data_IF_562017020845
#
_entry.id   IF_562017020845
#
_cell.length_a   1.000
_cell.length_b   1.000
_cell.length_c   1.000
_cell.angle_alpha   90.00
_cell.angle_beta   90.00
_cell.angle_gamma   90.00
#
_symmetry.space_group_name_H-M   'P 1'
#
loop_
_entity.id
_entity.type
_entity.pdbx_description
1 polymer ?
#
# COMPACT_ATOMS: atom_id res chain seq x y z
N UNK A 1 26.15 -0.64 -0.45
CA UNK A 1 25.27 -0.29 -1.67
C UNK A 1 23.52 -1.05 -1.73
N UNK A 2 22.35 -0.36 -1.47
CA UNK A 2 21.05 -0.36 -1.61
C UNK A 2 20.74 -0.42 -2.74
N UNK A 3 20.69 -2.40 -2.98
CA UNK A 3 19.95 -2.54 -4.16
C UNK A 3 18.35 -2.76 -4.49
N UNK A 4 17.65 -1.60 -4.23
CA UNK A 4 16.24 -1.04 -4.62
C UNK A 4 15.62 -2.34 -5.54
N UNK A 5 15.17 -3.44 -4.75
CA UNK A 5 14.39 -4.50 -6.00
C UNK A 5 13.02 -3.82 -5.60
N UNK A 6 12.42 -4.01 -7.03
CA UNK A 6 10.98 -4.32 -7.23
C UNK A 6 10.65 -5.39 -8.30
N UNK A 7 9.62 -5.85 -7.50
CA UNK A 7 8.76 -7.38 -7.68
C UNK A 7 7.99 -6.82 -9.04
N UNK A 8 7.68 -7.65 -9.84
CA UNK A 8 7.23 -7.36 -11.34
C UNK A 8 5.78 -7.79 -10.77
N UNK A 9 4.65 -6.86 -10.92
CA UNK A 9 3.26 -7.02 -11.08
C UNK A 9 2.82 -8.49 -11.65
N UNK A 10 3.10 -8.40 -12.63
CA UNK A 10 2.66 -9.96 -13.67
C UNK A 10 3.07 -10.82 -12.80
N UNK A 11 4.01 -11.89 -12.90
CA UNK A 11 4.60 -12.63 -12.12
C UNK A 11 5.18 -12.68 -11.48
N UNK A 12 5.10 -11.80 -10.54
CA UNK A 12 6.08 -11.78 -8.85
C UNK A 12 7.02 -11.74 -8.58
N UNK A 13 8.21 -12.02 -9.69
CA UNK A 13 9.73 -12.14 -9.77
C UNK A 13 10.26 -11.02 -9.03
N UNK A 14 11.31 -10.92 -8.22
CA UNK A 14 12.18 -9.55 -7.85
C UNK A 14 13.13 -9.30 -9.12
N UNK A 15 13.01 -8.11 -9.38
CA UNK A 15 13.66 -7.48 -10.71
C UNK A 15 14.62 -6.23 -9.78
N UNK A 16 15.76 -6.21 -10.37
CA UNK A 16 16.70 -5.01 -9.96
C UNK A 16 15.81 -4.02 -10.14
N UNK A 17 15.38 -2.34 -9.73
CA UNK A 17 14.75 -1.70 -10.03
C UNK A 17 15.42 -0.82 -11.43
N UNK A 18 16.99 -1.39 -11.77
CA UNK A 18 17.73 -0.52 -12.84
C UNK A 18 17.06 -1.21 -14.16
N UNK A 19 16.04 -2.31 -14.09
CA UNK A 19 15.59 -3.38 -15.61
C UNK A 19 14.17 -2.54 -16.12
N UNK A 20 14.37 -1.85 -17.36
CA UNK A 20 12.73 -1.39 -17.58
C UNK A 20 11.72 -2.75 -17.82
N UNK A 21 12.77 -3.76 -17.96
CA UNK A 21 11.91 -4.77 -18.12
C UNK A 21 12.23 -5.89 -17.72
N UNK A 22 10.97 -6.75 -17.13
CA UNK A 22 10.93 -7.77 -16.18
C UNK A 22 12.20 -8.82 -16.98
N UNK A 23 12.96 -9.31 -16.22
CA UNK A 23 13.91 -10.40 -16.85
C UNK A 23 13.17 -11.70 -16.56
N UNK A 24 11.84 -12.08 -16.10
CA UNK A 24 11.42 -13.57 -16.65
C UNK A 24 10.02 -13.30 -17.16
N UNK A 25 9.41 -12.28 -17.20
CA UNK A 25 8.33 -12.48 -18.12
C UNK A 25 8.23 -11.64 -19.37
N UNK A 26 9.21 -10.71 -19.31
CA UNK A 26 9.61 -9.59 -20.47
C UNK A 26 8.56 -8.12 -20.41
N UNK A 27 7.72 -7.62 -18.98
CA UNK A 27 6.79 -7.17 -19.11
C UNK A 27 7.21 -5.49 -18.45
N UNK A 28 7.22 -4.70 -18.93
CA UNK A 28 7.64 -3.09 -18.40
C UNK A 28 7.34 -2.97 -16.82
N UNK A 29 8.40 -3.29 -15.71
CA UNK A 29 8.85 -2.96 -14.75
C UNK A 29 8.10 -1.57 -14.14
N UNK A 30 7.01 -1.60 -13.12
CA UNK A 30 6.85 -0.16 -12.57
C UNK A 30 7.60 0.18 -11.62
N UNK A 31 8.54 1.08 -12.19
CA UNK A 31 10.15 1.85 -11.32
C UNK A 31 9.70 2.59 -10.08
N UNK A 32 8.56 3.66 -10.58
CA UNK A 32 7.65 4.45 -9.59
C UNK A 32 6.38 4.00 -9.24
N UNK A 33 6.49 3.00 -8.50
CA UNK A 33 5.39 2.72 -7.46
C UNK A 33 5.18 3.43 -6.09
N UNK A 34 4.53 5.11 -6.01
CA UNK A 34 4.82 5.37 -4.67
C UNK A 34 4.15 4.61 -3.73
N UNK A 35 4.51 3.82 -3.43
CA UNK A 35 4.07 2.90 -1.96
C UNK A 35 3.14 4.26 -0.93
N UNK A 36 2.54 5.07 -1.30
CA UNK A 36 1.58 4.88 -0.25
C UNK A 36 1.77 5.78 1.79
N UNK A 37 2.49 5.88 1.67
CA UNK A 37 2.51 6.34 3.17
C UNK A 37 1.73 7.31 3.57
N UNK A 38 2.04 8.50 2.47
CA UNK A 38 1.15 9.69 2.63
C UNK A 38 -0.52 9.88 3.08
N UNK A 39 -0.80 8.70 2.54
CA UNK A 39 -2.30 8.60 2.20
C UNK A 39 -2.70 7.51 3.45
N UNK A 40 -2.34 6.19 3.73
CA UNK A 40 -2.78 5.99 4.72
C UNK A 40 -2.58 6.63 5.90
N UNK A 41 -2.11 7.39 6.61
CA UNK A 41 -1.81 8.19 7.74
C UNK A 41 -3.38 9.38 8.16
N UNK A 42 -3.49 9.49 6.63
CA UNK A 42 -4.47 10.31 6.94
C UNK A 42 -5.94 9.66 7.16
N UNK A 43 -6.24 8.25 6.49
CA UNK A 43 -7.50 7.34 6.66
C UNK A 43 -7.58 6.83 7.93
N UNK A 44 -6.33 6.52 8.51
CA UNK A 44 -6.17 5.90 9.94
C UNK A 44 -6.87 6.63 10.57
N UNK A 45 -6.36 8.00 10.73
CA UNK A 45 -7.06 9.19 11.15
C UNK A 45 -8.57 9.56 11.28
N UNK A 46 -8.97 9.86 10.11
CA UNK A 46 -10.46 8.96 10.07
C UNK A 46 -11.03 8.41 10.44
N UNK A 47 -10.66 6.90 9.98
CA UNK A 47 -11.54 5.89 10.65
C UNK A 47 -11.35 6.01 12.14
N UNK A 48 -10.39 6.01 12.64
CA UNK A 48 -10.52 6.25 14.38
C UNK A 48 -12.07 7.35 14.97
N UNK A 49 -12.07 8.24 13.79
CA UNK A 49 -12.94 8.88 14.37
C UNK A 49 -14.54 8.77 14.19
N UNK A 50 -15.00 7.95 13.14
CA UNK A 50 -15.77 6.99 12.64
C UNK A 50 -15.86 5.88 14.01
N UNK A 51 -15.21 5.49 14.68
CA UNK A 51 -14.84 3.87 15.61
C UNK A 51 -15.57 5.00 16.95
N UNK A 52 -15.02 5.73 17.37
CA UNK A 52 -15.57 6.47 18.61
C UNK A 52 -17.11 7.01 18.54
N UNK A 53 -17.21 7.47 17.26
CA UNK A 53 -18.71 7.49 17.02
C UNK A 53 -20.02 6.62 17.34
N UNK A 54 -19.51 5.22 16.62
CA UNK A 54 -20.20 4.03 16.45
C UNK A 54 -20.20 3.38 18.00
N UNK A 55 -18.85 3.40 19.21
CA UNK A 55 -18.56 3.29 20.20
C UNK A 55 -19.52 4.24 20.76
N UNK A 56 -19.76 5.46 20.74
CA UNK A 56 -20.38 6.26 21.80
C UNK A 56 -22.32 5.98 21.65
N UNK A 57 -23.02 5.63 20.35
CA UNK A 57 -23.74 5.10 19.62
C UNK A 57 -24.22 3.51 20.61
N UNK A 58 -23.34 2.79 20.37
CA UNK A 58 -23.47 1.64 21.25
C UNK A 58 -23.73 2.13 23.02
N UNK A 59 -22.93 2.75 23.77
CA UNK A 59 -23.08 3.16 25.19
C UNK A 59 -24.86 4.30 25.23
N UNK A 60 -25.12 4.72 23.89
CA UNK A 60 -25.92 5.70 24.05
C UNK A 60 -27.38 4.89 23.36
N UNK A 61 -27.38 3.77 23.12
CA UNK A 61 -28.64 3.20 22.75
C UNK A 61 -27.84 1.33 23.57
N UNK A 62 -28.33 1.84 24.76
CA UNK A 62 -28.35 0.98 25.69
C UNK A 62 -29.71 0.22 26.14
N UNK A 63 -29.36 -0.93 25.08
CA UNK A 63 -30.87 -1.64 24.86
C UNK A 63 -30.85 -2.31 26.36
#
# INVERSE_FOLDING_TARGET
MSYDTVTCLFCQTKNDTSLENCSHCGMALAKNHPEGKAKISFFVKAFWGIVIFCVVMIIYLPR
#
